data_IF_214324234221
#
_entry.id   IF_214324234221
#
_cell.length_a   1.000
_cell.length_b   1.000
_cell.length_c   1.000
_cell.angle_alpha   90.00
_cell.angle_beta   90.00
_cell.angle_gamma   90.00
#
_symmetry.space_group_name_H-M   'P 1'
#
loop_
_entity.id
_entity.type
_entity.pdbx_description
1 polymer ?
#
# COMPACT_ATOMS: atom_id res chain seq x y z
N UNK A 1 -24.91 -2.58 3.02
CA UNK A 1 -24.58 -2.76 1.56
C UNK A 1 -25.47 -3.48 0.82
N UNK A 2 -25.89 -2.83 -0.67
CA UNK A 2 -26.37 -3.86 -1.29
C UNK A 2 -25.65 -5.33 -1.90
N UNK A 3 -26.29 -6.10 -1.86
CA UNK A 3 -26.09 -7.10 -2.45
C UNK A 3 -25.51 -7.08 -3.58
N UNK A 4 -25.71 -5.79 -4.53
CA UNK A 4 -25.08 -5.73 -5.85
C UNK A 4 -23.76 -5.03 -5.49
N UNK A 5 -23.42 -3.67 -4.81
CA UNK A 5 -22.54 -3.49 -4.29
C UNK A 5 -21.34 -4.66 -3.99
N UNK A 6 -21.71 -5.59 -2.99
CA UNK A 6 -20.73 -6.87 -2.65
C UNK A 6 -20.15 -7.15 -3.60
N UNK A 7 -21.26 -7.82 -4.79
CA UNK A 7 -21.01 -8.53 -6.08
C UNK A 7 -19.29 -7.46 -7.03
N UNK A 8 -19.74 -5.99 -6.94
CA UNK A 8 -19.21 -5.28 -7.91
C UNK A 8 -17.85 -5.29 -7.07
N UNK A 9 -17.93 -5.28 -5.82
CA UNK A 9 -16.44 -4.99 -4.96
C UNK A 9 -15.43 -6.43 -4.85
N UNK A 10 -16.54 -7.45 -5.09
CA UNK A 10 -15.83 -8.70 -4.78
C UNK A 10 -15.26 -8.84 -6.78
N UNK A 11 -15.79 -8.36 -7.61
CA UNK A 11 -15.33 -8.79 -8.90
C UNK A 11 -14.08 -7.09 -8.96
N UNK A 12 -13.83 -6.50 -8.59
CA UNK A 12 -12.52 -5.04 -8.56
C UNK A 12 -11.95 -6.26 -7.69
N UNK A 13 -12.04 -6.88 -6.60
CA UNK A 13 -11.09 -7.64 -5.80
C UNK A 13 -10.25 -8.81 -6.89
N UNK A 14 -10.94 -9.65 -7.62
CA UNK A 14 -10.64 -10.98 -8.52
C UNK A 14 -9.67 -10.02 -9.47
N UNK A 15 -10.24 -9.08 -10.22
CA UNK A 15 -9.53 -8.61 -11.06
C UNK A 15 -7.93 -7.81 -10.69
N UNK A 16 -8.11 -6.92 -9.61
CA UNK A 16 -6.99 -6.01 -9.25
C UNK A 16 -5.94 -7.16 -8.81
N UNK A 17 -6.20 -8.54 -8.51
CA UNK A 17 -5.49 -9.33 -7.77
C UNK A 17 -5.09 -10.28 -8.60
N UNK A 18 -5.49 -10.92 -10.31
CA UNK A 18 -5.24 -11.11 -11.52
C UNK A 18 -3.66 -10.04 -11.72
N UNK A 19 -4.83 -8.70 -12.07
CA UNK A 19 -4.08 -7.77 -12.36
C UNK A 19 -2.36 -7.78 -11.91
N UNK A 20 -2.46 -7.42 -10.38
CA UNK A 20 -1.20 -7.35 -10.20
C UNK A 20 -0.34 -8.88 -10.07
N UNK A 21 -0.81 -9.93 -10.00
CA UNK A 21 0.12 -11.32 -10.51
C UNK A 21 1.19 -10.90 -11.80
N UNK A 22 -0.28 -10.37 -12.87
CA UNK A 22 0.49 -10.40 -14.24
C UNK A 22 1.49 -9.44 -14.21
N UNK A 23 1.19 -8.26 -13.88
CA UNK A 23 2.41 -7.09 -13.88
C UNK A 23 3.06 -7.76 -13.07
N UNK A 24 3.52 -8.25 -11.57
CA UNK A 24 4.84 -8.98 -11.30
C UNK A 24 5.45 -10.16 -11.95
N UNK A 25 4.75 -10.87 -12.81
CA UNK A 25 5.60 -11.79 -13.77
C UNK A 25 6.28 -11.04 -14.44
N UNK A 26 6.18 -10.10 -15.23
CA UNK A 26 7.14 -9.12 -15.99
C UNK A 26 8.03 -8.36 -15.21
N UNK A 27 9.05 -8.45 -14.12
CA UNK A 27 9.57 -7.64 -13.38
C UNK A 27 10.91 -8.09 -13.63
N UNK A 28 11.95 -7.67 -14.09
CA UNK A 28 12.83 -8.87 -13.97
C UNK A 28 13.58 -8.88 -12.45
N UNK A 29 14.67 -9.99 -12.60
CA UNK A 29 14.98 -9.87 -11.31
C UNK A 29 15.62 -9.48 -10.30
N UNK A 30 16.64 -8.23 -11.11
CA UNK A 30 17.12 -6.99 -10.61
C UNK A 30 16.14 -6.09 -9.93
N UNK A 31 14.94 -6.54 -10.11
CA UNK A 31 14.24 -5.14 -9.74
C UNK A 31 13.08 -5.55 -8.50
N UNK A 32 13.27 -7.13 -7.85
CA UNK A 32 12.21 -8.03 -6.87
C UNK A 32 12.72 -7.05 -5.45
N UNK A 33 13.90 -6.69 -5.16
CA UNK A 33 14.25 -5.95 -3.76
C UNK A 33 13.82 -4.68 -3.56
N UNK A 34 13.72 -4.00 -5.02
CA UNK A 34 12.79 -2.63 -5.48
C UNK A 34 11.60 -2.23 -4.80
N UNK A 35 11.35 -3.79 -5.98
CA UNK A 35 9.48 -3.85 -6.20
C UNK A 35 8.95 -4.41 -4.48
N UNK A 36 9.75 -5.09 -4.10
CA UNK A 36 9.41 -5.53 -2.07
C UNK A 36 9.06 -4.79 -1.73
N UNK A 37 10.47 -3.49 -1.60
CA UNK A 37 9.92 -2.13 -1.20
C UNK A 37 8.57 -1.20 -1.43
N UNK A 38 8.93 -1.20 -2.83
CA UNK A 38 7.57 -0.34 -3.32
C UNK A 38 6.21 -0.93 -3.10
N UNK A 39 6.14 -2.17 -2.95
CA UNK A 39 4.88 -2.87 -3.00
C UNK A 39 4.28 -2.53 -1.05
N UNK A 40 5.37 -2.52 -0.29
CA UNK A 40 5.64 -2.16 1.05
C UNK A 40 4.96 -0.70 0.89
N UNK A 41 5.39 0.27 0.22
CA UNK A 41 5.11 1.86 0.34
C UNK A 41 3.87 1.92 0.27
N UNK A 42 3.18 1.21 -0.98
CA UNK A 42 1.71 1.50 -1.61
C UNK A 42 0.85 0.50 -0.37
N UNK A 43 1.45 -0.56 0.60
CA UNK A 43 0.31 -0.89 1.90
C UNK A 43 -0.10 -0.03 2.78
N UNK A 44 0.79 1.22 2.38
CA UNK A 44 0.63 2.21 3.63
C UNK A 44 -0.74 3.15 2.98
N UNK A 45 -1.75 2.56 2.11
CA UNK A 45 -2.99 2.76 1.84
C UNK A 45 -3.48 2.64 3.26
N UNK A 46 -3.33 2.00 3.71
CA UNK A 46 -3.99 2.01 5.16
C UNK A 46 -3.69 3.06 6.34
N UNK A 47 -3.30 4.00 6.33
CA UNK A 47 -3.83 5.40 6.21
C UNK A 47 -5.14 6.05 5.97
N UNK A 48 -5.77 5.55 5.25
CA UNK A 48 -6.77 6.24 4.43
C UNK A 48 -7.91 5.41 6.10
N UNK A 49 -7.49 4.10 6.28
CA UNK A 49 -8.57 3.26 7.26
C UNK A 49 -8.25 4.04 8.39
N UNK A 50 -7.18 4.62 9.08
CA UNK A 50 -6.70 4.91 10.28
C UNK A 50 -7.28 6.54 10.28
N UNK A 51 -7.34 7.66 9.13
CA UNK A 51 -8.24 8.46 9.38
C UNK A 51 -9.54 8.30 9.49
N UNK A 52 -10.26 7.76 9.34
CA UNK A 52 -11.40 6.94 9.60
C UNK A 52 -11.85 6.83 10.87
N UNK A 53 -11.15 6.44 10.83
CA UNK A 53 -10.94 5.34 12.60
C UNK A 53 -10.93 6.52 13.93
N UNK A 54 -9.96 7.40 13.68
CA UNK A 54 -9.55 8.37 14.77
C UNK A 54 -10.72 9.26 15.20
N UNK A 55 -11.94 9.45 14.15
CA UNK A 55 -13.36 10.23 14.23
C UNK A 55 -14.42 9.06 15.20
N UNK A 56 -13.76 7.95 15.70
CA UNK A 56 -14.75 7.24 16.27
C UNK A 56 -14.78 7.23 17.70
N UNK A 57 -15.38 6.61 18.91
CA UNK A 57 -15.59 6.79 19.71
C UNK A 57 -14.59 6.46 20.58
N UNK A 58 -14.50 6.59 22.13
CA UNK A 58 -13.43 7.30 23.13
C UNK A 58 -11.64 6.17 22.62
N UNK A 59 -12.28 4.86 22.40
CA UNK A 59 -11.07 3.75 22.55
C UNK A 59 -10.56 3.65 21.26
N UNK A 60 -11.44 3.78 20.35
CA UNK A 60 -11.28 3.77 18.86
C UNK A 60 -10.57 5.13 18.45
N UNK A 61 -10.69 6.11 18.76
CA UNK A 61 -10.13 7.33 18.77
C UNK A 61 -8.20 7.00 19.28
N UNK A 62 -8.57 6.49 19.88
CA UNK A 62 -6.86 6.15 20.31
C UNK A 62 -5.65 5.26 19.45
N UNK A 63 -6.77 4.34 19.11
CA UNK A 63 -6.41 2.78 18.11
C UNK A 63 -6.09 3.80 17.06
N UNK A 64 -7.33 4.46 16.71
CA UNK A 64 -7.12 4.99 15.27
C UNK A 64 -5.49 5.91 15.06
N UNK A 65 -5.27 6.83 16.57
CA UNK A 65 -3.91 7.69 16.16
C UNK A 65 -2.62 6.87 15.96
N UNK A 66 -3.13 6.22 16.44
CA UNK A 66 -1.67 4.62 17.25
C UNK A 66 -1.27 4.31 15.76
N UNK A 67 -2.43 3.70 14.69
CA UNK A 67 -2.44 3.33 13.85
C UNK A 67 -2.03 4.36 11.91
N UNK A 68 -2.63 5.97 12.89
CA UNK A 68 -2.54 6.59 11.72
C UNK A 68 -0.62 7.00 11.87
N UNK A 69 -0.44 6.66 13.22
CA UNK A 69 1.12 7.14 13.01
C UNK A 69 2.00 5.92 12.10
N UNK A 70 1.64 4.70 12.52
CA UNK A 70 1.95 3.50 12.00
C UNK A 70 1.93 3.57 10.80
N UNK A 71 0.75 4.29 10.19
CA UNK A 71 0.95 3.95 8.80
C UNK A 71 1.49 5.08 8.16
N UNK A 72 1.31 6.18 9.07
CA UNK A 72 2.34 7.94 7.90
C UNK A 72 3.89 6.96 7.99
N UNK A 73 4.23 6.34 8.58
CA UNK A 73 5.73 5.62 9.09
C UNK A 73 5.70 4.49 7.75
N UNK A 74 4.99 3.95 7.51
CA UNK A 74 4.91 3.04 6.65
C UNK A 74 5.22 3.41 5.20
N UNK A 75 4.07 4.49 5.25
CA UNK A 75 4.58 5.06 3.66
C UNK A 75 5.64 6.11 3.80
N UNK A 76 5.80 7.01 4.65
CA UNK A 76 7.15 7.88 4.19
C UNK A 76 8.51 7.26 4.29
N UNK A 77 8.49 5.96 5.21
CA UNK A 77 9.58 5.08 5.19
C UNK A 77 10.16 4.18 4.04
N UNK A 78 8.68 3.59 3.23
CA UNK A 78 8.23 2.98 2.53
C UNK A 78 8.62 3.51 1.05
N UNK A 79 8.51 4.57 0.81
CA UNK A 79 8.89 5.87 -0.42
C UNK A 79 10.09 6.56 -0.48
N UNK A 80 10.64 6.34 0.72
CA UNK A 80 12.38 6.83 1.11
C UNK A 80 13.21 5.98 0.42
N UNK A 81 12.64 5.06 1.57
CA UNK A 81 13.77 3.74 0.78
C UNK A 81 13.36 2.96 -0.38
N UNK A 82 12.47 3.21 -1.43
CA UNK A 82 12.26 2.70 -2.12
C UNK A 82 13.01 4.12 -3.34
N UNK A 83 12.79 5.60 -3.44
CA UNK A 83 13.45 6.23 -4.04
C UNK A 83 15.07 5.70 -4.47
N UNK A 84 15.61 5.60 -2.54
CA UNK A 84 17.27 5.39 -2.68
C UNK A 84 17.65 4.17 -3.33
N UNK A 85 16.65 2.94 -3.30
CA UNK A 85 17.10 2.03 -4.19
C UNK A 85 17.13 1.70 -5.77
N UNK A 86 16.08 2.55 -6.09
CA UNK A 86 15.61 2.95 -7.41
C UNK A 86 16.79 3.96 -8.17
N UNK A 87 17.19 4.58 -7.25
CA UNK A 87 18.68 5.90 -7.81
C UNK A 87 19.32 4.82 -7.94
N UNK A 88 19.86 3.55 -7.74
CA UNK A 88 21.13 2.72 -7.98
C UNK A 88 20.84 2.41 -9.45
N UNK A 89 19.64 2.37 -9.84
CA UNK A 89 19.28 2.23 -11.64
C UNK A 89 19.63 3.51 -12.23
N UNK A 90 19.75 4.17 -12.04
CA UNK A 90 20.09 5.88 -12.61
C UNK A 90 21.49 5.46 -13.36
N UNK A 91 21.24 6.33 -14.17
CA UNK A 91 22.89 6.18 -15.17
C UNK A 91 23.46 7.10 -14.42
N UNK A 92 24.68 7.11 -13.90
CA UNK A 92 25.50 8.15 -12.97
C UNK A 92 25.70 9.42 -14.55
N UNK A 93 25.46 10.68 -14.51
CA UNK A 93 26.09 11.62 -15.19
C UNK A 93 27.31 12.23 -15.24
#
# INVERSE_FOLDING_TARGET
MSLENFIFLLYILVLASYCGFELIAKVPPTLHTPLMSGSNAISGITIVGAILCVREGDISKYLGMVALVMATINVVGGYAVTDRMLQMFKKKK
#
